data_IF_103420304442
#
_entry.id   IF_103420304442
#
_cell.length_a   1.000
_cell.length_b   1.000
_cell.length_c   1.000
_cell.angle_alpha   90.00
_cell.angle_beta   90.00
_cell.angle_gamma   90.00
#
_symmetry.space_group_name_H-M   'P 1'
#
loop_
_entity.id
_entity.type
_entity.pdbx_description
1 polymer ?
#
# COMPACT_ATOMS: atom_id res chain seq x y z
N UNK A 1 -35.63 -8.05 -32.38
CA UNK A 1 -35.08 -8.85 -33.69
C UNK A 1 -33.92 -7.55 -34.76
N UNK A 2 -32.55 -7.88 -34.57
CA UNK A 2 -31.87 -9.25 -34.36
C UNK A 2 -30.57 -8.10 -34.41
N UNK A 3 -29.67 -8.01 -33.89
CA UNK A 3 -28.10 -8.74 -34.03
C UNK A 3 -27.22 -7.93 -35.38
N UNK A 4 -25.67 -7.86 -34.49
CA UNK A 4 -24.53 -7.89 -35.15
C UNK A 4 -23.46 -6.85 -35.98
N UNK A 5 -23.14 -5.91 -34.95
CA UNK A 5 -21.54 -6.34 -34.75
C UNK A 5 -20.48 -6.07 -35.70
N UNK A 6 -19.02 -5.64 -35.51
CA UNK A 6 -17.77 -5.65 -35.96
C UNK A 6 -17.43 -3.95 -36.02
N UNK A 7 -16.75 -3.59 -35.85
CA UNK A 7 -15.01 -4.30 -36.29
C UNK A 7 -14.05 -2.49 -35.23
N UNK A 8 -13.74 -2.77 -34.15
CA UNK A 8 -12.27 -2.93 -34.29
C UNK A 8 -11.10 -1.27 -35.00
N UNK A 9 -10.50 -0.33 -33.96
CA UNK A 9 -9.34 0.12 -34.24
C UNK A 9 -9.04 1.23 -35.66
N UNK A 10 -8.53 2.30 -35.64
CA UNK A 10 -7.28 2.61 -35.20
C UNK A 10 -6.79 4.43 -35.58
N UNK A 11 -6.26 4.94 -34.12
CA UNK A 11 -5.53 5.81 -34.95
C UNK A 11 -6.31 7.63 -34.81
N UNK A 12 -5.68 8.66 -34.28
CA UNK A 12 -4.01 9.28 -33.01
C UNK A 12 -4.13 10.47 -32.93
N UNK A 13 -4.04 10.72 -31.22
CA UNK A 13 -3.51 11.94 -30.86
C UNK A 13 -3.59 13.74 -31.43
N UNK A 14 -3.44 14.12 -29.92
CA UNK A 14 -3.22 15.49 -30.15
C UNK A 14 -3.47 15.74 -28.59
N UNK A 15 -2.76 16.28 -28.11
CA UNK A 15 -2.48 17.51 -27.29
C UNK A 15 -3.28 17.08 -25.53
N UNK A 16 -2.27 16.91 -24.45
CA UNK A 16 -1.90 17.11 -23.06
C UNK A 16 -3.75 17.40 -22.73
N UNK A 17 -3.84 17.32 -21.34
CA UNK A 17 -4.19 17.27 -20.36
C UNK A 17 -3.21 17.52 -19.11
N UNK A 18 -3.48 18.77 -18.22
CA UNK A 18 -3.02 19.14 -17.49
C UNK A 18 -3.15 18.73 -16.25
N UNK A 19 -2.57 18.38 -15.05
CA UNK A 19 -2.87 18.25 -14.35
C UNK A 19 -3.27 17.11 -13.79
N UNK A 20 -2.33 15.99 -13.07
CA UNK A 20 -2.64 14.64 -12.34
C UNK A 20 -3.29 15.48 -10.75
N UNK A 21 -4.39 15.53 -10.88
CA UNK A 21 -5.70 15.82 -9.79
C UNK A 21 -5.56 14.40 -9.18
N UNK A 22 -4.30 14.11 -8.82
CA UNK A 22 -3.94 12.73 -8.49
C UNK A 22 -5.39 12.28 -6.74
N UNK A 23 -6.34 12.07 -7.15
CA UNK A 23 -7.21 11.52 -6.58
C UNK A 23 -6.75 9.37 -6.00
N UNK A 24 -5.85 9.57 -6.32
CA UNK A 24 -5.17 8.14 -5.56
C UNK A 24 -5.49 8.20 -3.60
N UNK A 25 -6.70 7.17 -4.19
CA UNK A 25 -8.14 7.13 -3.15
C UNK A 25 -7.24 5.57 -2.94
N UNK A 26 -6.22 5.51 -2.18
CA UNK A 26 -5.28 4.26 -1.98
C UNK A 26 -5.69 3.87 -0.72
N UNK A 27 -6.02 2.37 -0.49
CA UNK A 27 -6.99 2.14 0.57
C UNK A 27 -5.94 2.22 1.85
N UNK A 28 -6.40 3.04 3.10
CA UNK A 28 -5.61 3.37 4.55
C UNK A 28 -5.00 1.74 4.84
N UNK A 29 -3.42 1.98 5.52
CA UNK A 29 -3.42 0.90 6.32
C UNK A 29 -3.90 0.40 7.61
N UNK A 30 -4.67 1.26 8.37
CA UNK A 30 -5.67 1.43 9.34
C UNK A 30 -6.94 0.30 9.13
N UNK A 31 -7.07 -0.38 7.41
CA UNK A 31 -8.30 -1.05 6.84
C UNK A 31 -7.36 -2.41 6.84
N UNK A 32 -6.72 -2.68 7.41
CA UNK A 32 -5.96 -3.97 6.90
C UNK A 32 -5.69 -4.68 8.73
N UNK A 33 -6.21 -5.79 8.51
CA UNK A 33 -6.72 -5.86 10.10
C UNK A 33 -5.54 -6.33 11.19
N UNK A 34 -4.24 -6.17 10.98
CA UNK A 34 -3.30 -6.58 11.73
C UNK A 34 -3.75 -5.27 13.07
N UNK A 35 -4.24 -4.10 12.82
CA UNK A 35 -4.36 -3.08 13.67
C UNK A 35 -5.67 -3.62 14.33
N UNK A 36 -6.13 -4.46 14.00
CA UNK A 36 -7.70 -4.51 14.61
C UNK A 36 -7.12 -5.23 15.84
N UNK A 37 -6.29 -6.50 15.40
CA UNK A 37 -5.55 -7.32 16.33
C UNK A 37 -5.05 -6.89 17.58
N UNK A 38 -4.17 -5.87 17.18
CA UNK A 38 -3.78 -5.02 18.37
C UNK A 38 -5.18 -4.00 19.02
N UNK A 39 -6.02 -3.83 18.82
CA UNK A 39 -7.23 -3.31 19.21
C UNK A 39 -7.81 -3.93 19.90
N UNK A 40 -7.78 -5.49 19.74
CA UNK A 40 -8.68 -6.95 20.42
C UNK A 40 -7.91 -6.73 21.57
N UNK A 41 -6.44 -7.02 21.40
CA UNK A 41 -5.72 -7.05 22.44
C UNK A 41 -5.95 -6.27 23.34
N UNK A 42 -6.38 -5.17 23.42
CA UNK A 42 -6.26 -3.92 24.18
C UNK A 42 -7.40 -3.22 24.61
N UNK A 43 -8.37 -3.34 24.02
CA UNK A 43 -10.10 -3.53 24.48
C UNK A 43 -10.80 -4.45 25.19
N UNK A 44 -10.11 -5.50 25.43
CA UNK A 44 -10.44 -6.95 26.51
C UNK A 44 -11.57 -7.63 25.65
N UNK A 45 -12.00 -7.03 24.31
CA UNK A 45 -12.71 -8.13 23.42
C UNK A 45 -11.63 -10.00 22.57
N UNK A 46 -12.25 -10.84 22.96
CA UNK A 46 -11.61 -12.46 22.54
C UNK A 46 -11.14 -11.93 20.72
N UNK A 47 -10.06 -11.82 21.10
CA UNK A 47 -9.40 -12.64 19.86
C UNK A 47 -8.96 -13.76 19.48
N UNK A 48 -9.63 -14.27 17.84
CA UNK A 48 -9.23 -15.73 17.88
C UNK A 48 -7.56 -16.04 18.09
N UNK A 49 -7.56 -16.53 19.06
CA UNK A 49 -6.01 -17.63 19.19
C UNK A 49 -4.72 -16.59 19.60
N UNK A 50 -4.10 -16.61 20.52
CA UNK A 50 -2.97 -16.28 21.30
C UNK A 50 -1.62 -16.73 20.96
N UNK A 51 -1.34 -17.91 20.05
CA UNK A 51 -0.50 -18.96 19.83
C UNK A 51 0.14 -19.06 18.88
N UNK A 52 0.30 -18.08 17.70
CA UNK A 52 1.11 -18.01 16.32
C UNK A 52 2.21 -16.78 16.66
N UNK A 53 3.03 -16.64 16.53
CA UNK A 53 4.31 -15.84 16.27
C UNK A 53 4.05 -15.96 14.81
N UNK A 54 3.20 -14.86 14.30
CA UNK A 54 3.45 -14.59 12.74
C UNK A 54 4.05 -13.93 12.43
N UNK A 55 5.11 -14.26 11.97
CA UNK A 55 6.27 -13.42 10.80
C UNK A 55 5.54 -12.99 10.09
N UNK A 56 5.54 -11.70 10.16
CA UNK A 56 4.91 -10.66 9.37
C UNK A 56 5.48 -10.42 7.94
N UNK A 57 4.88 -11.31 7.18
CA UNK A 57 5.12 -11.36 5.55
C UNK A 57 4.34 -10.42 4.82
N UNK A 58 5.19 -10.86 3.33
CA UNK A 58 4.01 -10.07 2.39
C UNK A 58 3.20 -10.95 2.40
N UNK A 59 2.94 -12.37 2.49
CA UNK A 59 1.87 -13.02 2.07
C UNK A 59 0.88 -13.15 3.08
N UNK A 60 1.16 -12.86 4.05
CA UNK A 60 0.33 -12.49 5.57
C UNK A 60 -0.02 -11.43 5.61
N UNK A 61 0.64 -10.27 5.21
CA UNK A 61 -0.30 -9.36 4.98
C UNK A 61 -1.38 -9.07 3.81
N UNK A 62 -0.95 -9.91 2.49
CA UNK A 62 -2.12 -9.91 1.35
C UNK A 62 -3.25 -10.91 2.11
N UNK A 63 -3.22 -11.33 2.94
CA UNK A 63 -3.89 -12.87 3.17
C UNK A 63 -5.33 -11.62 4.52
N UNK A 64 -4.40 -10.23 5.19
CA UNK A 64 -5.20 -9.70 5.90
C UNK A 64 -6.00 -9.02 4.79
N UNK A 65 -5.18 -8.04 3.47
CA UNK A 65 -6.07 -7.61 2.55
C UNK A 65 -7.24 -8.02 2.30
N UNK A 66 -7.11 -9.48 2.01
CA UNK A 66 -8.25 -10.03 1.18
C UNK A 66 -9.49 -10.46 2.27
N UNK A 67 -8.94 -10.72 3.45
CA UNK A 67 -9.72 -10.83 4.50
C UNK A 67 -11.00 -9.34 4.98
N UNK A 68 -10.25 -8.11 4.74
CA UNK A 68 -10.43 -6.73 5.16
C UNK A 68 -11.52 -7.05 3.95
N UNK A 69 -11.22 -7.26 2.55
CA UNK A 69 -11.92 -7.87 1.11
C UNK A 69 -13.65 -8.46 2.07
N UNK A 70 -13.69 -9.56 2.34
CA UNK A 70 -14.14 -10.10 2.61
C UNK A 70 -15.37 -9.64 3.57
N UNK A 71 -15.02 -9.06 4.89
CA UNK A 71 -15.56 -8.80 6.02
C UNK A 71 -16.64 -7.27 5.84
N UNK A 72 -16.09 -6.77 4.35
CA UNK A 72 -16.53 -5.52 3.83
C UNK A 72 -16.30 -4.58 4.87
N UNK A 73 -15.24 -4.42 5.49
CA UNK A 73 -14.98 -3.18 6.23
C UNK A 73 -14.26 -2.07 6.05
N UNK A 74 -15.06 -1.91 4.45
CA UNK A 74 -14.51 -0.46 3.90
C UNK A 74 -15.63 0.44 4.48
N UNK A 75 -16.83 0.15 5.44
CA UNK A 75 -18.06 1.00 4.89
C UNK A 75 -17.60 2.35 5.45
N UNK A 76 -16.70 1.92 6.73
CA UNK A 76 -16.24 3.19 8.20
C UNK A 76 -15.39 4.02 6.85
N UNK A 77 -15.17 3.48 5.73
CA UNK A 77 -13.72 4.48 4.90
C UNK A 77 -14.44 5.09 3.43
N UNK A 78 -16.08 4.71 3.19
CA UNK A 78 -16.74 5.68 2.25
C UNK A 78 -16.53 7.21 2.89
N UNK A 79 -15.76 7.92 3.31
CA UNK A 79 -15.57 9.05 3.72
C UNK A 79 -14.82 9.66 2.09
N UNK A 80 -15.81 10.12 1.41
CA UNK A 80 -15.12 10.93 0.07
C UNK A 80 -16.17 10.17 -1.11
N UNK A 81 -15.49 10.23 -2.48
CA UNK A 81 -16.55 10.30 -3.48
C UNK A 81 -15.99 8.81 -3.97
N UNK A 82 -15.86 7.80 -3.16
CA UNK A 82 -14.96 6.17 -3.91
C UNK A 82 -16.12 5.20 -3.17
N UNK A 83 -16.75 4.61 -3.87
CA UNK A 83 -17.47 3.48 -4.02
C UNK A 83 -16.82 2.30 -3.19
N UNK A 84 -17.30 1.54 -2.91
CA UNK A 84 -17.23 0.23 -1.93
C UNK A 84 -15.86 -0.48 -2.89
N UNK A 85 -16.60 -0.93 -4.26
CA UNK A 85 -16.48 -1.22 -5.24
C UNK A 85 -15.01 -1.37 -5.58
N UNK A 86 -14.57 0.53 -5.86
CA UNK A 86 -13.00 0.69 -6.36
C UNK A 86 -12.39 0.46 -4.99
N UNK A 87 -12.76 0.65 -3.62
CA UNK A 87 -11.45 0.10 -2.77
C UNK A 87 -11.70 -0.98 -2.67
N UNK A 88 -12.53 -2.24 -2.71
CA UNK A 88 -12.36 -3.54 -2.77
C UNK A 88 -11.59 -4.28 -3.74
N UNK A 89 -11.90 -3.44 -5.17
CA UNK A 89 -10.66 -3.74 -6.55
C UNK A 89 -9.17 -3.67 -5.88
N UNK A 90 -9.70 -2.07 -5.19
CA UNK A 90 -7.72 -1.74 -4.79
C UNK A 90 -6.95 -2.52 -4.48
N UNK A 91 -7.88 -3.47 -3.08
CA UNK A 91 -7.75 -4.10 -1.93
C UNK A 91 -7.09 -5.71 -2.81
N UNK A 92 -7.78 -5.88 -4.05
CA UNK A 92 -7.68 -7.38 -4.64
C UNK A 92 -6.36 -7.33 -4.79
N UNK A 93 -5.97 -5.94 -6.19
CA UNK A 93 -4.70 -5.63 -6.98
C UNK A 93 -3.48 -5.42 -6.00
N UNK A 94 -3.72 -4.96 -4.76
CA UNK A 94 -2.68 -4.96 -3.78
C UNK A 94 -2.53 -6.38 -3.15
N UNK A 95 -2.82 -6.96 -2.95
CA UNK A 95 -3.19 -8.56 -2.49
C UNK A 95 -2.22 -9.48 -3.50
N UNK A 96 -3.19 -9.20 -4.95
CA UNK A 96 -1.93 -9.91 -5.53
C UNK A 96 -0.69 -9.44 -5.89
N UNK A 97 -0.32 -7.97 -6.01
CA UNK A 97 1.14 -8.07 -5.78
C UNK A 97 1.93 -8.28 -4.89
N UNK A 98 1.50 -8.56 -3.50
CA UNK A 98 1.92 -8.88 -2.50
C UNK A 98 2.38 -9.94 -2.14
N UNK A 99 1.13 -10.68 -3.08
CA UNK A 99 1.47 -12.26 -3.23
C UNK A 99 2.74 -12.76 -4.38
N UNK A 100 2.48 -12.14 -5.31
CA UNK A 100 3.48 -12.42 -6.05
C UNK A 100 4.86 -12.23 -5.73
N UNK A 101 5.27 -11.14 -5.16
CA UNK A 101 6.88 -10.47 -4.26
C UNK A 101 6.33 -11.31 -3.24
N UNK A 102 5.60 -11.63 -2.33
CA UNK A 102 6.02 -13.03 -1.25
C UNK A 102 6.92 -14.53 -1.38
N UNK A 103 6.10 -14.55 -3.30
CA UNK A 103 6.35 -15.86 -3.88
C UNK A 103 8.08 -15.81 -4.13
N UNK A 104 8.27 -14.56 -4.16
CA UNK A 104 9.94 -14.24 -4.66
C UNK A 104 10.30 -14.47 -3.20
N UNK A 105 9.81 -13.59 -2.49
CA UNK A 105 11.23 -12.57 -1.02
C UNK A 105 9.69 -12.46 0.13
N UNK A 106 9.41 -13.64 0.84
CA UNK A 106 8.07 -13.68 1.86
C UNK A 106 8.57 -12.49 2.86
N UNK A 107 9.65 -12.01 3.12
CA UNK A 107 10.23 -11.00 4.10
C UNK A 107 10.58 -9.62 3.42
N UNK A 108 10.17 -9.42 2.05
CA UNK A 108 10.44 -8.23 1.11
C UNK A 108 11.82 -7.39 1.52
N UNK A 109 12.97 -8.05 2.52
CA UNK A 109 13.74 -7.30 2.20
C UNK A 109 14.86 -7.16 1.43
N UNK A 110 14.64 -8.44 0.51
CA UNK A 110 15.97 -8.67 -0.66
C UNK A 110 15.30 -8.61 -2.06
N UNK A 111 14.07 -8.10 -2.10
CA UNK A 111 13.50 -7.51 -3.21
C UNK A 111 14.03 -6.63 -4.62
N UNK A 112 15.16 -7.19 -5.27
CA UNK A 112 15.53 -6.10 -6.41
C UNK A 112 15.00 -5.92 -7.40
N UNK A 113 15.15 -4.61 -8.01
CA UNK A 113 14.62 -3.94 -9.42
C UNK A 113 13.94 -4.43 -9.91
N UNK A 114 14.71 -6.05 -11.06
CA UNK A 114 14.12 -6.89 -11.38
C UNK A 114 13.06 -7.71 -11.01
N UNK A 115 12.80 -8.21 -9.49
CA UNK A 115 11.39 -8.37 -8.80
C UNK A 115 10.60 -7.81 -9.43
N UNK A 116 10.90 -6.34 -8.70
CA UNK A 116 9.83 -5.44 -9.16
C UNK A 116 9.23 -4.85 -10.57
N UNK A 117 10.08 -5.15 -11.07
CA UNK A 117 9.10 -5.10 -12.88
C UNK A 117 8.95 -6.11 -13.26
N UNK A 118 9.26 -7.71 -12.80
CA UNK A 118 8.48 -8.75 -12.78
C UNK A 118 7.21 -8.70 -12.50
N UNK A 119 6.67 -8.00 -11.16
CA UNK A 119 5.62 -7.58 -10.90
C UNK A 119 4.51 -6.98 -11.68
N UNK A 120 5.46 -6.01 -12.47
CA UNK A 120 4.75 -4.57 -13.00
C UNK A 120 4.00 -5.19 -14.22
N UNK A 121 4.95 -6.40 -14.98
CA UNK A 121 4.36 -7.28 -16.01
C UNK A 121 3.29 -8.25 -15.53
N UNK A 122 3.49 -8.88 -14.28
CA UNK A 122 2.51 -10.06 -13.65
C UNK A 122 1.13 -9.43 -13.15
N UNK A 123 1.52 -8.66 -12.71
CA UNK A 123 -0.01 -7.83 -12.27
C UNK A 123 -1.02 -6.88 -13.27
N UNK A 124 0.30 -6.51 -14.23
CA UNK A 124 -0.20 -5.29 -15.58
C UNK A 124 -0.71 -4.48 -14.22
N UNK A 125 0.54 -3.45 -13.85
CA UNK A 125 0.49 -2.55 -13.30
C UNK A 125 1.82 -1.38 -12.97
N UNK A 126 1.76 -0.46 -12.58
CA UNK A 126 2.56 0.49 -12.48
C UNK A 126 3.85 0.39 -11.03
N UNK A 127 5.51 0.53 -11.77
CA UNK A 127 6.41 0.39 -11.12
C UNK A 127 6.62 1.11 -9.36
N UNK A 128 5.44 2.26 -10.10
CA UNK A 128 4.86 3.21 -8.86
C UNK A 128 4.45 1.96 -7.87
N UNK A 129 3.02 1.96 -8.47
CA UNK A 129 1.80 1.08 -7.71
C UNK A 129 2.57 0.20 -6.94
N UNK A 130 4.09 -1.07 -7.28
CA UNK A 130 4.68 -1.75 -6.63
C UNK A 130 5.23 -1.27 -6.04
N UNK A 131 6.18 -0.24 -5.80
CA UNK A 131 6.70 0.24 -4.74
C UNK A 131 5.67 1.52 -3.36
N UNK A 132 4.55 1.63 -4.07
CA UNK A 132 3.59 2.17 -2.95
C UNK A 132 2.70 0.95 -2.09
N UNK A 133 3.01 -0.55 -2.55
CA UNK A 133 2.76 -1.07 -1.84
C UNK A 133 3.53 -1.98 -1.12
N UNK A 134 4.45 -1.94 -1.34
CA UNK A 134 5.92 -2.31 -0.80
C UNK A 134 6.21 -1.21 0.79
N UNK A 135 6.05 -0.21 0.35
CA UNK A 135 6.07 0.98 1.47
C UNK A 135 5.08 0.92 2.55
N UNK A 136 3.67 0.61 2.24
CA UNK A 136 2.95 0.30 3.31
C UNK A 136 3.10 -1.24 3.72
N UNK A 137 3.74 -1.98 2.90
CA UNK A 137 4.27 -3.37 4.06
C UNK A 137 4.86 -3.21 4.65
N UNK A 138 6.26 -2.21 4.34
CA UNK A 138 7.72 -2.08 5.55
C UNK A 138 7.24 -1.47 6.48
N UNK A 139 6.18 -0.36 6.20
CA UNK A 139 5.74 0.45 7.39
C UNK A 139 4.96 0.15 8.06
N UNK A 140 3.99 -0.96 7.52
CA UNK A 140 3.51 -1.79 9.18
C UNK A 140 4.36 -2.88 9.53
N UNK A 141 5.01 -3.53 9.04
CA UNK A 141 6.12 -4.31 9.60
C UNK A 141 6.70 -3.33 10.76
N UNK A 142 7.35 -2.45 10.50
CA UNK A 142 8.02 -1.19 11.16
C UNK A 142 7.49 -1.22 12.82
N UNK A 143 5.69 -0.53 12.20
CA UNK A 143 5.12 -0.26 13.31
C UNK A 143 4.53 -1.21 14.51
N UNK A 144 4.72 -2.94 13.60
CA UNK A 144 4.39 -3.86 14.32
C UNK A 144 5.12 -4.22 15.27
N UNK A 145 6.69 -4.45 14.96
CA UNK A 145 7.63 -4.23 15.96
C UNK A 145 7.80 -3.30 16.92
N UNK A 146 7.46 -2.04 16.53
CA UNK A 146 7.47 -1.14 17.69
C UNK A 146 6.64 -1.06 18.85
N UNK A 147 4.82 -1.59 17.85
CA UNK A 147 4.35 -1.83 19.27
C UNK A 147 4.43 -3.17 20.14
N UNK A 148 5.04 -3.94 19.14
CA UNK A 148 5.56 -5.12 19.89
C UNK A 148 6.07 -5.23 21.13
N UNK A 149 7.16 -4.41 20.91
CA UNK A 149 8.29 -3.94 21.81
C UNK A 149 7.65 -3.31 23.02
N UNK A 150 6.98 -2.34 22.90
CA UNK A 150 6.09 -1.13 23.74
C UNK A 150 5.57 -2.74 24.56
N UNK A 151 4.84 -3.65 23.72
CA UNK A 151 4.21 -4.28 24.92
C UNK A 151 5.27 -5.11 25.81
N UNK A 152 6.43 -5.60 25.15
CA UNK A 152 7.24 -6.31 25.99
C UNK A 152 8.16 -5.20 27.35
N UNK A 153 7.98 -3.94 27.09
CA UNK A 153 8.50 -3.19 28.07
C UNK A 153 7.35 -2.43 29.13
N UNK A 154 5.89 -3.37 29.06
CA UNK A 154 5.08 -2.95 30.07
C UNK A 154 4.28 -1.32 29.72
N UNK A 155 4.41 -0.74 28.36
CA UNK A 155 4.14 0.66 28.26
C UNK A 155 2.42 0.48 27.69
N UNK A 156 1.81 0.95 27.42
CA UNK A 156 0.51 1.65 27.25
C UNK A 156 0.91 1.46 25.40
N UNK A 157 0.01 0.33 25.13
CA UNK A 157 -0.45 0.33 23.58
C UNK A 157 -1.14 1.29 23.30
N UNK A 158 -0.40 1.83 21.81
CA UNK A 158 -1.24 2.77 21.09
C UNK A 158 -3.02 2.23 20.50
N UNK A 159 -3.71 3.08 21.03
CA UNK A 159 -5.15 2.84 21.01
C UNK A 159 -5.85 3.37 19.32
N UNK A 160 -5.34 3.74 18.79
CA UNK A 160 -5.76 4.48 17.29
C UNK A 160 -4.82 4.42 16.59
N UNK A 161 -5.13 4.69 15.59
CA UNK A 161 -4.12 5.09 13.85
C UNK A 161 -3.17 6.03 14.42
N UNK A 162 -4.12 7.39 14.69
CA UNK A 162 -3.38 8.82 14.81
C UNK A 162 -2.38 8.34 15.55
N UNK A 163 -2.35 7.38 17.02
CA UNK A 163 -1.73 7.28 18.08
C UNK A 163 -0.13 6.17 17.31
N UNK A 164 -0.33 5.51 16.56
CA UNK A 164 0.15 4.66 15.73
C UNK A 164 0.98 5.79 14.82
N UNK A 165 0.39 6.22 14.14
CA UNK A 165 1.32 7.46 13.37
C UNK A 165 2.43 8.59 13.82
N UNK A 166 1.79 8.65 15.41
CA UNK A 166 2.29 9.52 15.98
C UNK A 166 4.10 8.78 16.66
N UNK A 167 3.57 7.35 16.85
CA UNK A 167 4.95 6.71 17.19
C UNK A 167 5.99 6.54 15.84
N UNK A 168 5.18 6.42 14.65
CA UNK A 168 6.13 5.82 13.44
C UNK A 168 6.83 7.31 13.27
N UNK A 169 6.29 8.70 13.41
CA UNK A 169 7.03 9.90 13.10
C UNK A 169 6.64 9.84 11.65
N UNK A 170 6.03 9.32 11.14
CA UNK A 170 5.54 9.26 9.32
C UNK A 170 4.56 8.44 9.06
N UNK A 171 3.94 8.57 7.43
CA UNK A 171 3.00 7.80 6.92
C UNK A 171 3.27 7.06 6.22
N UNK A 172 2.56 5.76 6.00
CA UNK A 172 3.07 4.62 4.55
C UNK A 172 3.02 5.65 3.72
N UNK A 173 2.22 6.29 3.57
CA UNK A 173 2.24 7.38 1.90
C UNK A 173 3.02 8.18 2.14
N UNK A 174 4.28 8.95 3.11
CA UNK A 174 5.15 9.85 2.88
C UNK A 174 6.46 8.86 3.04
N UNK A 175 6.71 7.35 3.30
CA UNK A 175 7.96 6.34 3.23
C UNK A 175 7.58 6.37 1.36
N UNK A 176 6.52 5.35 1.07
CA UNK A 176 6.81 5.48 -0.48
C UNK A 176 6.51 6.76 -0.78
N UNK A 177 5.99 7.24 -0.75
CA UNK A 177 7.26 8.92 -1.84
C UNK A 177 8.46 9.02 -1.64
N UNK A 178 9.15 8.84 -0.57
CA UNK A 178 10.66 8.62 -0.07
C UNK A 178 11.48 7.39 -0.57
N UNK A 179 10.47 6.63 -0.79
CA UNK A 179 11.15 5.36 -1.90
C UNK A 179 11.44 5.66 -3.18
N UNK A 180 10.04 6.09 -3.37
CA UNK A 180 9.84 5.92 -4.96
C UNK A 180 11.03 6.85 -5.50
N UNK A 181 11.28 8.32 -4.56
CA UNK A 181 12.23 9.21 -4.93
C UNK A 181 13.21 8.50 -4.93
N UNK A 182 13.91 7.84 -4.28
CA UNK A 182 15.49 7.20 -4.22
C UNK A 182 15.30 6.45 -5.38
N UNK A 183 14.25 5.60 -5.79
CA UNK A 183 14.20 4.37 -7.30
C UNK A 183 15.17 4.50 -8.59
N UNK A 184 15.46 5.98 -8.37
CA UNK A 184 15.85 6.47 -9.87
C UNK A 184 14.25 6.42 -11.05
N UNK A 185 13.64 5.81 -10.55
CA UNK A 185 12.32 5.56 -11.82
C UNK A 185 11.67 6.40 -12.30
N UNK A 186 12.26 7.81 -11.88
CA UNK A 186 11.53 9.22 -12.07
C UNK A 186 11.97 10.01 -13.45
N UNK A 187 11.19 10.65 -14.20
CA UNK A 187 11.29 11.30 -15.14
C UNK A 187 11.95 12.63 -14.32
N UNK A 188 13.27 13.42 -14.93
CA UNK A 188 14.53 14.17 -14.25
C UNK A 188 13.28 15.37 -14.37
N UNK A 189 12.31 15.62 -15.10
CA UNK A 189 11.29 16.93 -15.12
C UNK A 189 10.43 16.89 -14.42
N UNK A 190 9.54 15.37 -13.79
CA UNK A 190 8.82 15.46 -13.27
C UNK A 190 8.70 15.80 -11.86
N UNK A 191 7.73 16.28 -11.02
CA UNK A 191 7.49 16.93 -9.66
C UNK A 191 8.19 15.70 -8.91
N UNK A 192 9.40 16.28 -7.94
CA UNK A 192 9.72 15.38 -6.91
C UNK A 192 8.65 14.68 -5.87
N UNK A 193 8.44 13.21 -6.07
CA UNK A 193 7.41 12.62 -5.02
C UNK A 193 7.83 12.84 -3.26
N UNK A 194 9.05 13.18 -2.85
CA UNK A 194 9.29 13.36 -1.60
C UNK A 194 8.28 14.29 -1.27
N UNK A 195 7.85 15.01 -1.98
CA UNK A 195 6.68 16.50 -1.57
C UNK A 195 7.86 18.04 -1.46
N UNK A 196 8.80 18.05 -2.14
CA UNK A 196 9.66 19.28 -1.72
C UNK A 196 9.11 20.30 -2.76
N UNK A 197 7.83 20.08 -3.70
CA UNK A 197 7.52 20.94 -4.88
C UNK A 197 8.41 21.10 -5.93
N UNK A 198 9.65 20.89 -5.72
CA UNK A 198 10.91 20.78 -6.74
C UNK A 198 10.62 19.44 -8.05
N UNK A 199 11.30 20.02 -9.15
CA UNK A 199 11.71 18.77 -10.35
C UNK A 199 12.60 17.99 -9.91
N UNK A 200 12.35 16.39 -10.09
CA UNK A 200 13.31 15.56 -9.08
C UNK A 200 14.75 15.38 -9.74
N UNK A 201 15.22 16.23 -10.89
CA UNK A 201 16.38 16.83 -10.76
C UNK A 201 16.86 17.23 -10.17
N UNK A 202 16.30 18.32 -9.39
CA UNK A 202 16.41 19.54 -8.39
C UNK A 202 16.20 19.13 -6.90
N UNK A 203 16.50 18.19 -6.92
CA UNK A 203 15.82 17.50 -5.59
C UNK A 203 16.37 16.23 -5.39
N UNK A 204 15.76 15.02 -5.19
CA UNK A 204 16.11 13.93 -4.79
C UNK A 204 16.49 12.80 -6.21
N UNK A 205 16.47 13.38 -7.30
CA UNK A 205 17.50 13.05 -8.21
C UNK A 205 18.36 14.19 -9.23
N UNK A 206 19.04 14.84 -7.54
CA UNK A 206 19.85 15.99 -8.32
C UNK A 206 21.36 15.25 -7.82
N UNK A 207 21.88 14.85 -9.42
CA UNK A 207 23.24 14.54 -9.58
C UNK A 207 23.79 14.94 -10.82
#
# INVERSE_FOLDING_TARGET
>A
MAIISRSLRTLINLSHPPLSRSISSTPRLNSLGWFDKIKGAITGKPSPDPSKTTSFSLIDFANQMDKARKLGSFKNFVAGRCSEATISDAFEKHSEILRYLGSIDPTGESLQNSHKIDATKHCNCTITEVEHILAKYSWAKEAQKKIEKLKEEGKPLPKSFSEVQKLMGSTPLEVGRSNLAKSGQISRNALCPCGSGKRYKRCCGAS
#
